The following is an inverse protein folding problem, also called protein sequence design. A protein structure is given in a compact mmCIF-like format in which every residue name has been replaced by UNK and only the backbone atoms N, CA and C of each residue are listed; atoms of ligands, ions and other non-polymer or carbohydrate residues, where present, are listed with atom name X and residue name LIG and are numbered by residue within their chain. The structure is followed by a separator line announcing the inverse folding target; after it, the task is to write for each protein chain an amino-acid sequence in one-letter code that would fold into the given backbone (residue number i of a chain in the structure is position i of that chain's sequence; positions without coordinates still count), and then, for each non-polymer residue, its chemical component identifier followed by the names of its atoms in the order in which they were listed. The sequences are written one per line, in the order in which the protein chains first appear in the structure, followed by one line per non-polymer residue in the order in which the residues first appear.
data_IF_945747347621
#
_entry.id   IF_945747347621
#
_cell.length_a   1.000
_cell.length_b   1.000
_cell.length_c   1.000
_cell.angle_alpha   90.00
_cell.angle_beta   90.00
_cell.angle_gamma   90.00
#
_symmetry.space_group_name_H-M   'P 1'
#
loop_
_entity.id
_entity.type
_entity.pdbx_description
1 polymer ?
#
# COMPACT_ATOMS: atom_id res chain seq x y z
N UNK A 1 25.71 -5.93 -6.02
CA UNK A 1 24.52 -4.71 -5.32
C UNK A 1 23.06 -5.70 -5.81
N UNK A 2 22.85 -6.35 -5.35
CA UNK A 2 20.93 -6.84 -5.76
C UNK A 2 20.05 -6.03 -5.47
N UNK A 3 19.56 -5.35 -6.26
CA UNK A 3 18.20 -4.66 -5.93
C UNK A 3 17.11 -5.75 -5.51
N UNK A 4 16.68 -5.65 -4.40
CA UNK A 4 15.51 -6.92 -3.88
C UNK A 4 13.82 -5.89 -4.66
N UNK A 5 13.59 -5.91 -6.07
CA UNK A 5 12.35 -5.24 -6.07
C UNK A 5 11.14 -5.70 -5.40
N UNK A 6 10.93 -4.61 -4.80
CA UNK A 6 9.84 -4.82 -3.91
C UNK A 6 8.33 -4.97 -4.55
N UNK A 7 7.91 -6.00 -5.56
CA UNK A 7 6.28 -6.11 -5.52
C UNK A 7 5.13 -5.79 -4.72
N UNK A 8 4.49 -4.24 -5.17
CA UNK A 8 3.54 -4.10 -4.69
C UNK A 8 1.96 -3.93 -5.54
N UNK A 9 0.73 -4.74 -5.03
CA UNK A 9 -0.26 -4.91 -5.79
C UNK A 9 -0.93 -2.89 -5.96
N UNK A 10 -1.01 -2.70 -5.16
CA UNK A 10 -1.07 -1.26 -5.10
C UNK A 10 -0.46 -0.13 -4.35
N UNK A 11 -0.23 0.96 -5.11
CA UNK A 11 0.19 1.85 -4.71
C UNK A 11 -0.93 3.49 -4.46
N UNK A 12 -0.74 3.58 -3.25
CA UNK A 12 -2.01 4.57 -2.66
C UNK A 12 -0.56 6.05 -2.76
N UNK A 13 -1.12 7.14 -3.32
CA UNK A 13 -0.10 8.54 -3.40
C UNK A 13 -1.04 9.46 -2.64
N UNK A 14 -0.43 10.28 -1.16
CA UNK A 14 -0.96 10.76 -0.28
C UNK A 14 -1.65 10.01 0.96
N UNK A 15 -0.69 10.12 1.88
CA UNK A 15 -1.11 9.83 3.65
C UNK A 15 -2.27 10.61 4.40
N UNK A 16 -3.09 11.77 3.90
CA UNK A 16 -3.92 11.63 4.35
C UNK A 16 -5.00 10.93 4.91
N UNK A 17 -6.43 11.53 5.64
CA UNK A 17 -6.96 10.69 5.88
C UNK A 17 -7.87 9.68 5.44
N UNK A 18 -8.03 10.30 3.86
CA UNK A 18 -8.44 9.61 2.58
C UNK A 18 -7.17 8.09 2.39
N UNK A 19 -5.84 8.17 2.09
CA UNK A 19 -5.27 7.69 1.74
C UNK A 19 -4.91 6.63 3.06
N UNK A 20 -4.62 6.72 4.27
CA UNK A 20 -4.77 6.08 5.68
C UNK A 20 -5.81 4.85 5.61
N UNK A 21 -7.06 5.63 5.67
CA UNK A 21 -8.18 5.26 5.93
C UNK A 21 -8.20 4.27 4.58
N UNK A 22 -8.20 4.47 3.26
CA UNK A 22 -8.09 3.12 2.36
C UNK A 22 -7.22 1.82 2.52
N UNK A 23 -6.22 2.62 2.48
CA UNK A 23 -5.10 1.66 3.03
C UNK A 23 -5.40 0.36 4.06
N UNK A 24 -5.75 1.02 4.81
CA UNK A 24 -6.20 0.33 6.15
C UNK A 24 -7.87 -0.48 5.85
N UNK A 25 -8.69 -0.04 5.20
CA UNK A 25 -10.04 -1.13 4.63
C UNK A 25 -8.93 -1.90 3.65
N UNK A 26 -8.35 -1.82 2.38
CA UNK A 26 -8.03 -2.62 1.92
C UNK A 26 -7.03 -3.71 2.30
N UNK A 27 -6.63 -3.11 3.39
CA UNK A 27 -5.39 -4.45 4.40
C UNK A 27 -6.29 -5.50 4.54
N UNK A 28 -7.49 -4.86 5.08
CA UNK A 28 -7.95 -6.04 6.27
C UNK A 28 -9.45 -6.43 4.92
N UNK A 29 -9.81 -6.11 4.21
CA UNK A 29 -10.34 -6.56 2.89
C UNK A 29 -9.56 -8.01 2.12
N UNK A 30 -8.49 -7.27 1.61
CA UNK A 30 -7.49 -8.62 1.22
C UNK A 30 -6.48 -8.72 1.86
N UNK A 31 -6.11 -9.34 2.23
CA UNK A 31 -5.04 -9.41 3.63
C UNK A 31 -3.78 -9.80 2.48
N UNK A 32 -3.70 -10.74 1.40
CA UNK A 32 -2.57 -11.05 0.61
C UNK A 32 -2.00 -9.78 -0.62
N UNK A 33 -3.07 -8.63 -0.58
CA UNK A 33 -2.15 -7.86 -1.32
C UNK A 33 -0.94 -7.04 -0.39
N UNK A 34 -0.39 -6.75 -1.26
CA UNK A 34 0.82 -5.78 -1.06
C UNK A 34 0.63 -4.24 -1.35
N UNK A 35 0.32 -3.72 0.07
CA UNK A 35 -0.35 -1.91 -0.44
C UNK A 35 0.53 -1.06 0.02
N UNK A 36 1.20 -0.41 -0.83
CA UNK A 36 2.17 0.69 -0.55
C UNK A 36 1.47 2.33 -0.47
N UNK A 37 1.26 3.10 1.03
CA UNK A 37 1.32 4.11 0.83
C UNK A 37 2.66 4.99 0.75
N UNK A 38 2.38 6.00 0.16
CA UNK A 38 3.55 7.41 -0.35
C UNK A 38 3.20 8.64 0.20
N UNK A 39 3.74 9.20 0.77
CA UNK A 39 3.20 10.79 1.57
C UNK A 39 4.09 11.20 0.52
#
# INVERSE_FOLDING_TARGET
MTEQTKNFDIAIIGGGMVGASLALLLSAQKPDWKIALLE
#
